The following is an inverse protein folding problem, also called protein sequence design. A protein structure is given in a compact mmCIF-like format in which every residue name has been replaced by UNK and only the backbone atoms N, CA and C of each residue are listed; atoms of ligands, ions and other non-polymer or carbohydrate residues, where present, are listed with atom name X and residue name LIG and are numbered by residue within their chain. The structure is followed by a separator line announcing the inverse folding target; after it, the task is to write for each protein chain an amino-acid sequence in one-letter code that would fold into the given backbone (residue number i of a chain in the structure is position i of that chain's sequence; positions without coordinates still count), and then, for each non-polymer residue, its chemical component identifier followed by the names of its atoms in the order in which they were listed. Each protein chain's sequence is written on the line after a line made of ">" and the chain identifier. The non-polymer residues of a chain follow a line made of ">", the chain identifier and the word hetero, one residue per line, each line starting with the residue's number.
data_IF_550579842627
#
_entry.id   IF_550579842627
#
_cell.length_a   1.000
_cell.length_b   1.000
_cell.length_c   1.000
_cell.angle_alpha   90.00
_cell.angle_beta   90.00
_cell.angle_gamma   90.00
#
_symmetry.space_group_name_H-M   'P 1'
#
loop_
_entity.id
_entity.type
_entity.pdbx_description
1 polymer ?
#
# COMPACT_ATOMS: atom_id res chain seq x y z
N UNK A 1 -3.04 -13.55 26.25
CA UNK A 1 -2.82 -12.77 25.16
C UNK A 1 -1.75 -12.46 24.39
N UNK A 2 -1.57 -13.53 23.16
CA UNK A 2 0.10 -14.28 22.56
C UNK A 2 0.27 -12.74 21.80
N UNK A 3 0.97 -12.21 22.09
CA UNK A 3 1.70 -11.33 21.29
C UNK A 3 1.90 -11.99 19.98
N UNK A 4 1.45 -11.62 18.52
CA UNK A 4 1.61 -11.69 17.76
C UNK A 4 2.66 -10.81 16.93
N UNK A 5 3.78 -11.38 15.91
CA UNK A 5 5.32 -11.34 16.01
C UNK A 5 5.32 -10.89 14.77
N UNK A 6 5.70 -10.21 14.22
CA UNK A 6 5.78 -9.49 12.32
C UNK A 6 6.52 -10.22 11.57
N UNK A 7 7.23 -11.40 12.64
CA UNK A 7 7.53 -12.39 11.14
C UNK A 7 6.29 -13.27 10.87
N UNK A 8 5.80 -13.90 11.73
CA UNK A 8 4.26 -14.33 11.94
C UNK A 8 3.29 -13.99 10.39
N UNK A 9 3.13 -12.17 11.05
CA UNK A 9 2.65 -11.53 9.77
C UNK A 9 3.05 -12.01 8.49
N UNK A 10 4.26 -11.59 8.37
CA UNK A 10 4.81 -11.73 6.88
C UNK A 10 4.80 -12.97 6.75
N UNK A 11 4.94 -14.36 7.32
CA UNK A 11 4.74 -15.91 6.91
C UNK A 11 3.13 -15.86 6.20
N UNK A 12 2.29 -15.04 7.14
CA UNK A 12 0.63 -15.38 6.62
C UNK A 12 0.50 -14.40 5.20
N UNK A 13 1.31 -13.02 5.13
CA UNK A 13 1.20 -12.15 3.58
C UNK A 13 2.08 -13.44 2.31
N UNK A 14 2.96 -13.68 2.78
CA UNK A 14 3.46 -14.26 1.95
C UNK A 14 2.95 -16.14 1.03
N UNK A 15 1.77 -15.87 1.89
CA UNK A 15 1.00 -17.61 2.09
C UNK A 15 -0.23 -17.30 1.08
N UNK A 16 -0.62 -15.89 1.19
CA UNK A 16 -1.61 -15.14 0.17
C UNK A 16 -1.43 -14.86 -1.09
N UNK A 17 -0.10 -14.43 -1.03
CA UNK A 17 0.30 -13.61 -3.07
C UNK A 17 0.77 -15.60 -3.02
N UNK A 18 0.94 -16.33 -2.32
CA UNK A 18 1.25 -17.51 -2.81
C UNK A 18 0.04 -18.46 -3.62
N UNK A 19 -0.78 -18.49 -2.87
CA UNK A 19 -2.29 -19.00 -3.31
C UNK A 19 -2.76 -18.35 -4.14
N UNK A 20 -2.35 -16.91 -4.82
CA UNK A 20 -2.89 -16.72 -6.06
C UNK A 20 -2.22 -17.32 -7.27
N UNK A 21 -0.60 -17.15 -7.14
CA UNK A 21 0.06 -18.09 -7.76
C UNK A 21 0.01 -19.32 -8.20
N UNK A 22 -0.57 -20.02 -7.55
CA UNK A 22 -1.25 -21.26 -7.68
C UNK A 22 -2.71 -21.83 -8.47
N UNK A 23 -3.30 -20.82 -8.21
CA UNK A 23 -4.92 -20.38 -8.79
C UNK A 23 -4.89 -20.28 -10.58
N UNK A 24 -3.94 -19.46 -11.19
CA UNK A 24 -3.81 -18.43 -11.96
C UNK A 24 -3.66 -19.84 -13.25
N UNK A 25 -2.15 -20.20 -12.93
CA UNK A 25 -1.96 -21.17 -13.98
C UNK A 25 -3.41 -22.93 -14.32
N UNK A 26 -4.33 -22.87 -13.88
CA UNK A 26 -5.37 -23.48 -13.76
C UNK A 26 -6.02 -23.11 -15.06
N UNK A 27 -6.16 -21.53 -14.86
CA UNK A 27 -6.92 -21.23 -16.72
C UNK A 27 -6.49 -22.05 -18.08
N UNK A 28 -4.86 -22.49 -17.84
CA UNK A 28 -4.42 -22.89 -19.62
C UNK A 28 -4.59 -24.03 -19.63
N UNK A 29 -4.76 -25.15 -17.68
CA UNK A 29 -4.27 -26.41 -17.90
C UNK A 29 -5.58 -27.08 -17.49
N UNK A 30 -6.65 -26.75 -16.74
CA UNK A 30 -8.07 -27.05 -16.60
C UNK A 30 -9.05 -25.96 -16.21
N UNK A 31 -9.66 -25.71 -17.34
CA UNK A 31 -10.55 -24.14 -17.47
C UNK A 31 -11.67 -24.48 -16.59
N UNK A 32 -12.87 -25.75 -16.25
CA UNK A 32 -13.38 -26.16 -15.96
C UNK A 32 -13.14 -25.79 -13.75
N UNK A 33 -11.97 -26.11 -13.31
CA UNK A 33 -11.86 -26.25 -12.60
C UNK A 33 -11.23 -24.29 -12.22
N UNK A 34 -10.66 -24.05 -12.54
CA UNK A 34 -10.16 -22.62 -12.39
C UNK A 34 -11.63 -22.14 -12.31
N UNK A 35 -12.46 -22.23 -13.27
CA UNK A 35 -14.18 -21.28 -13.01
C UNK A 35 -14.50 -21.88 -11.75
N UNK A 36 -14.40 -22.85 -11.48
CA UNK A 36 -14.82 -23.41 -10.06
C UNK A 36 -14.45 -22.34 -8.69
N UNK A 37 -13.48 -22.28 -8.73
CA UNK A 37 -12.20 -21.68 -8.02
C UNK A 37 -12.48 -20.33 -7.82
N UNK A 38 -12.48 -19.60 -9.26
CA UNK A 38 -12.24 -17.93 -9.32
C UNK A 38 -14.06 -17.82 -8.50
N UNK A 39 -14.70 -18.51 -9.40
CA UNK A 39 -16.47 -18.13 -8.26
C UNK A 39 -16.22 -18.34 -7.06
N UNK A 40 -16.06 -19.36 -6.58
CA UNK A 40 -15.83 -19.60 -4.87
C UNK A 40 -14.89 -18.35 -4.53
N UNK A 41 -14.28 -18.25 -5.04
CA UNK A 41 -13.25 -16.91 -4.63
C UNK A 41 -13.98 -15.48 -4.79
N UNK A 42 -15.30 -15.20 -5.78
CA UNK A 42 -15.42 -14.62 -5.77
C UNK A 42 -16.56 -14.18 -4.67
N UNK A 43 -17.75 -15.19 -4.53
CA UNK A 43 -19.00 -15.78 -3.47
C UNK A 43 -17.84 -15.09 -2.23
N UNK A 44 -16.79 -16.15 -1.81
CA UNK A 44 -15.83 -15.64 -0.56
C UNK A 44 -15.63 -14.57 0.12
N UNK A 45 -15.06 -13.58 -1.43
CA UNK A 45 -14.40 -12.27 -1.22
C UNK A 45 -15.79 -11.06 -1.05
N UNK A 46 -17.16 -11.55 -1.59
CA UNK A 46 -17.96 -10.06 -1.29
C UNK A 46 -18.35 -11.16 0.14
N UNK A 47 -18.51 -12.44 0.80
CA UNK A 47 -18.35 -12.57 2.12
C UNK A 47 -17.72 -11.50 3.29
N UNK A 48 -16.59 -11.68 2.77
CA UNK A 48 -15.81 -11.08 3.72
C UNK A 48 -15.35 -9.69 3.60
N UNK A 49 -16.13 -8.83 2.56
CA UNK A 49 -16.26 -7.78 2.37
C UNK A 49 -16.78 -7.00 4.23
N UNK A 50 -15.97 -6.16 4.30
CA UNK A 50 -15.74 -5.10 5.68
C UNK A 50 -15.56 -6.00 6.68
N UNK A 51 -14.66 -7.29 6.64
CA UNK A 51 -14.29 -8.10 7.72
C UNK A 51 -12.82 -7.70 7.65
N UNK A 52 -12.57 -7.55 9.21
CA UNK A 52 -11.21 -7.85 9.46
C UNK A 52 -10.42 -6.09 8.89
N UNK A 53 -9.84 -5.48 9.90
CA UNK A 53 -8.93 -4.25 9.76
C UNK A 53 -7.46 -4.35 9.63
N UNK A 54 -7.13 -5.82 9.72
CA UNK A 54 -5.54 -6.00 10.06
C UNK A 54 -5.71 -7.51 9.35
N UNK A 55 -3.84 -7.69 8.76
CA UNK A 55 -3.54 -9.36 8.48
C UNK A 55 -3.68 -9.74 9.61
N UNK A 56 -3.60 -9.68 10.93
CA UNK A 56 -3.78 -10.49 12.30
C UNK A 56 -5.26 -10.81 12.64
N UNK A 57 -6.53 -10.39 11.74
CA UNK A 57 -7.77 -10.33 11.82
C UNK A 57 -7.88 -11.46 10.55
N UNK A 58 -7.02 -10.95 10.12
CA UNK A 58 -7.78 -11.74 8.33
C UNK A 58 -7.26 -13.07 8.69
N UNK A 59 -5.46 -13.65 9.47
CA UNK A 59 -5.37 -14.94 9.50
C UNK A 59 -6.12 -15.78 10.60
N UNK A 60 -6.83 -14.83 11.67
CA UNK A 60 -7.90 -15.29 12.72
C UNK A 60 -9.23 -15.71 12.25
N UNK A 61 -9.61 -15.09 10.98
CA UNK A 61 -11.14 -15.12 10.22
C UNK A 61 -10.00 -16.37 9.44
N UNK A 62 -9.64 -16.61 9.04
CA UNK A 62 -9.16 -18.09 7.88
C UNK A 62 -9.94 -19.44 8.27
N UNK A 63 -10.13 -19.98 9.74
CA UNK A 63 -10.64 -21.04 10.08
C UNK A 63 -11.96 -20.93 9.80
N UNK A 64 -13.12 -19.57 9.77
CA UNK A 64 -14.08 -19.50 9.45
C UNK A 64 -14.73 -19.19 8.18
N UNK A 65 -13.85 -19.05 7.62
CA UNK A 65 -13.72 -18.77 5.89
C UNK A 65 -14.12 -19.71 5.37
N UNK A 66 -12.96 -20.85 5.33
CA UNK A 66 -13.23 -21.87 5.48
C UNK A 66 -14.11 -23.00 5.65
N UNK A 67 -14.90 -22.37 6.67
CA UNK A 67 -16.07 -22.92 6.99
C UNK A 67 -17.24 -22.31 5.90
N UNK A 68 -16.90 -21.45 6.10
CA UNK A 68 -18.22 -20.36 4.84
C UNK A 68 -17.77 -20.96 3.50
N UNK A 69 -16.81 -21.18 3.26
CA UNK A 69 -16.21 -21.66 1.64
C UNK A 69 -17.33 -22.94 1.78
N UNK A 70 -17.55 -23.83 2.41
CA UNK A 70 -17.96 -25.19 2.13
C UNK A 70 -19.46 -24.59 2.33
N UNK A 71 -20.15 -24.01 2.89
CA UNK A 71 -21.70 -23.54 2.94
C UNK A 71 -21.75 -22.80 1.27
N UNK A 72 -20.93 -21.81 1.10
CA UNK A 72 -21.20 -21.39 -0.35
C UNK A 72 -21.24 -22.57 -1.61
N UNK A 73 -20.28 -23.67 -1.45
CA UNK A 73 -20.27 -24.41 -2.02
C UNK A 73 -21.47 -25.27 -2.63
N UNK A 74 -22.14 -25.46 -1.17
CA UNK A 74 -23.47 -26.01 -0.87
C UNK A 74 -24.50 -25.08 -1.39
N UNK A 75 -24.54 -24.28 -1.38
CA UNK A 75 -25.59 -23.31 -1.76
C UNK A 75 -25.83 -22.87 -2.85
N UNK A 76 -24.45 -22.89 -3.87
CA UNK A 76 -24.55 -22.46 -4.93
C UNK A 76 -24.46 -23.81 -5.54
N UNK A 77 -23.86 -24.89 -5.01
CA UNK A 77 -24.42 -26.58 -5.89
C UNK A 77 -22.71 -26.69 -6.79
N UNK A 78 -21.77 -25.69 -6.32
CA UNK A 78 -20.36 -25.79 -7.16
C UNK A 78 -19.83 -27.12 -5.85
N UNK A 79 -19.35 -28.58 -6.91
CA UNK A 79 -18.20 -29.46 -6.42
C UNK A 79 -16.63 -29.01 -6.26
N UNK A 80 -16.88 -29.38 -4.68
CA UNK A 80 -15.25 -28.89 -4.24
C UNK A 80 -14.08 -30.24 -4.60
N UNK A 81 -14.50 -30.93 -5.25
CA UNK A 81 -13.77 -31.67 -5.55
C UNK A 81 -12.63 -31.74 -6.08
N UNK A 82 -11.55 -31.79 -6.19
CA UNK A 82 -9.95 -31.56 -6.79
C UNK A 82 -9.48 -30.20 -6.11
N UNK A 83 -10.36 -29.04 -5.73
CA UNK A 83 -10.17 -28.07 -5.74
C UNK A 83 -9.36 -28.14 -4.41
N UNK A 84 -8.06 -26.87 -3.95
CA UNK A 84 -7.61 -26.97 -2.95
C UNK A 84 -8.88 -25.99 -2.38
N UNK A 85 -9.11 -26.49 -1.09
CA UNK A 85 -9.88 -25.33 -0.30
C UNK A 85 -9.17 -24.12 -0.15
N UNK A 86 -7.95 -24.55 0.72
CA UNK A 86 -6.83 -23.76 1.44
C UNK A 86 -6.24 -22.68 0.47
N UNK A 87 -6.44 -23.02 -0.48
CA UNK A 87 -5.46 -21.98 -1.84
C UNK A 87 -6.74 -21.69 -2.02
N UNK A 88 -7.81 -21.89 -2.36
CA UNK A 88 -9.65 -20.56 -2.12
C UNK A 88 -9.30 -19.90 -1.70
N UNK A 89 -9.78 -20.31 -0.36
CA UNK A 89 -9.66 -19.10 0.92
C UNK A 89 -8.62 -18.03 0.99
N UNK A 90 -7.32 -18.42 0.76
CA UNK A 90 -5.90 -17.65 0.81
C UNK A 90 -5.96 -16.46 -0.36
N UNK A 91 -6.71 -17.25 -1.52
CA UNK A 91 -6.92 -16.17 -2.45
C UNK A 91 -7.68 -14.91 -2.28
N UNK A 92 -9.02 -15.92 -1.54
CA UNK A 92 -10.11 -14.85 -1.28
C UNK A 92 -9.86 -13.75 0.19
N UNK A 93 -8.85 -14.57 1.38
CA UNK A 93 -8.18 -13.47 1.79
C UNK A 93 -7.10 -12.17 1.43
N UNK A 94 -6.52 -12.53 0.29
CA UNK A 94 -5.57 -12.07 -0.29
C UNK A 94 -6.55 -10.84 -1.49
N UNK A 95 -7.44 -10.84 -1.83
CA UNK A 95 -8.41 -10.17 -2.18
C UNK A 95 -8.53 -8.68 -1.04
N UNK A 96 -8.95 -9.27 0.30
CA UNK A 96 -9.51 -8.59 1.66
C UNK A 96 -8.16 -7.68 1.80
N UNK A 97 -7.37 -8.43 1.65
CA UNK A 97 -6.10 -8.32 2.56
C UNK A 97 -5.26 -6.65 1.33
N UNK A 98 -5.59 -6.93 0.23
CA UNK A 98 -5.55 -5.72 -0.66
C UNK A 98 -5.77 -4.42 -0.74
N UNK A 99 -7.41 -4.70 -0.50
CA UNK A 99 -8.29 -3.39 0.00
C UNK A 99 -7.38 -3.00 1.09
N UNK A 100 -7.57 -3.65 2.16
CA UNK A 100 -7.01 -3.07 3.63
C UNK A 100 -5.73 -2.23 3.12
N UNK A 101 -4.73 -2.76 2.35
CA UNK A 101 -3.40 -2.08 1.76
C UNK A 101 -3.87 -1.19 0.97
N UNK A 102 -4.89 -0.89 0.30
CA UNK A 102 -5.12 -0.07 -0.59
C UNK A 102 -6.04 1.13 0.50
N UNK A 103 -6.61 1.50 1.09
CA UNK A 103 -7.34 1.63 2.44
C UNK A 103 -6.21 2.44 3.52
N UNK A 104 -5.01 1.79 4.13
CA UNK A 104 -4.13 2.07 4.81
C UNK A 104 -3.24 2.94 3.88
N UNK A 105 -2.68 2.84 2.50
CA UNK A 105 -2.01 3.76 1.82
C UNK A 105 -3.16 4.89 2.03
N UNK A 106 -4.10 5.41 1.86
CA UNK A 106 -4.98 6.41 1.68
C UNK A 106 -5.03 7.16 3.09
N UNK A 107 -5.04 6.51 3.86
CA UNK A 107 -5.03 7.27 5.28
C UNK A 107 -3.60 7.23 6.06
N UNK A 108 -2.60 6.60 5.33
CA UNK A 108 -1.11 7.06 5.57
C UNK A 108 -0.90 8.67 6.00
N UNK A 109 -1.53 9.70 4.75
CA UNK A 109 -1.00 10.72 5.35
C UNK A 109 -1.93 11.92 6.39
N UNK A 110 -3.04 10.93 7.09
CA UNK A 110 -4.02 11.64 7.71
C UNK A 110 -3.05 10.85 8.93
N UNK A 111 -3.11 9.79 9.06
CA UNK A 111 -2.36 9.17 10.49
C UNK A 111 -0.90 10.07 10.48
N UNK A 112 -0.25 10.55 9.46
CA UNK A 112 1.32 10.72 9.61
C UNK A 112 0.83 12.27 10.12
N UNK A 113 -0.25 12.92 9.90
CA UNK A 113 -0.27 14.33 10.13
C UNK A 113 -1.11 14.26 11.51
N UNK A 114 -1.46 13.54 12.10
CA UNK A 114 -2.26 12.98 13.54
C UNK A 114 -1.03 12.88 14.25
N UNK A 115 0.13 11.92 14.19
CA UNK A 115 1.43 11.33 14.73
C UNK A 115 1.83 12.99 14.88
N UNK A 116 2.48 13.24 13.75
CA UNK A 116 2.69 14.51 14.06
C UNK A 116 2.68 16.12 14.91
N UNK A 117 1.11 15.93 14.85
CA UNK A 117 0.33 16.90 15.65
C UNK A 117 0.88 16.56 17.30
N UNK A 118 0.42 15.28 17.78
CA UNK A 118 0.72 14.79 18.66
C UNK A 118 1.91 14.49 19.48
N UNK A 119 2.79 15.09 18.57
CA UNK A 119 4.51 14.76 18.65
C UNK A 119 4.85 16.64 19.22
N UNK A 120 3.74 17.36 18.21
CA UNK A 120 4.50 18.72 18.55
C UNK A 120 5.19 19.22 17.47
N UNK A 121 5.30 18.58 16.79
CA UNK A 121 5.93 18.51 15.57
C UNK A 121 5.42 19.96 14.66
N UNK A 122 6.09 20.61 13.70
CA UNK A 122 5.78 21.75 12.92
C UNK A 122 5.48 21.72 11.13
N UNK A 123 6.16 19.98 11.15
CA UNK A 123 5.66 19.03 9.97
C UNK A 123 5.54 17.47 10.04
N UNK A 124 4.54 17.61 8.94
CA UNK A 124 4.34 15.53 8.88
C UNK A 124 5.08 15.16 7.63
N UNK A 125 6.40 14.47 7.76
CA UNK A 125 6.29 13.78 6.82
C UNK A 125 5.18 12.38 6.29
N UNK A 126 5.09 13.14 4.91
CA UNK A 126 3.71 11.95 4.23
C UNK A 126 3.76 10.67 3.21
N UNK A 127 5.27 11.24 2.78
CA UNK A 127 6.18 10.23 1.93
C UNK A 127 7.44 10.68 2.15
N UNK A 128 8.17 9.33 2.05
CA UNK A 128 9.56 9.34 1.76
C UNK A 128 9.64 7.70 1.12
N UNK A 129 10.85 7.69 0.23
CA UNK A 129 11.31 6.89 -0.48
C UNK A 129 11.20 5.66 0.52
N UNK A 130 10.86 4.11 0.15
CA UNK A 130 11.73 3.22 0.96
C UNK A 130 13.07 2.88 1.08
N UNK A 131 13.76 3.20 1.77
CA UNK A 131 15.71 2.62 1.31
C UNK A 131 15.48 1.26 0.55
N UNK A 132 14.73 -0.08 1.19
CA UNK A 132 15.07 -0.98 0.43
C UNK A 132 14.54 -1.29 -1.24
N UNK A 133 13.80 -0.30 -1.32
CA UNK A 133 13.67 0.38 -3.08
C UNK A 133 14.25 1.56 -3.76
N UNK A 134 15.80 1.51 -2.90
CA UNK A 134 16.16 2.69 -4.07
C UNK A 134 16.63 1.40 -4.95
N UNK A 135 16.63 1.26 -6.10
CA UNK A 135 16.76 1.00 -7.50
C UNK A 135 17.74 2.14 -8.08
N UNK A 136 18.63 2.00 -8.89
CA UNK A 136 19.59 3.18 -9.57
C UNK A 136 18.22 3.06 -10.94
N UNK A 137 18.53 4.31 -11.19
CA UNK A 137 17.26 5.24 -12.14
C UNK A 137 15.72 5.39 -11.55
N UNK A 138 15.32 4.76 -10.41
CA UNK A 138 14.31 4.90 -9.87
C UNK A 138 14.18 6.31 -9.95
N UNK A 139 12.94 7.66 -9.69
CA UNK A 139 12.46 8.74 -9.47
C UNK A 139 11.88 8.06 -7.75
N UNK A 140 12.71 8.93 -7.20
CA UNK A 140 12.66 9.64 -5.44
C UNK A 140 11.48 10.69 -4.94
N UNK A 141 11.19 10.38 -4.33
CA UNK A 141 10.03 11.41 -3.95
C UNK A 141 9.82 11.37 -2.52
N UNK A 142 9.96 12.71 -2.09
CA UNK A 142 9.72 13.03 -0.52
C UNK A 142 8.15 13.77 -0.20
N UNK A 143 7.40 13.67 0.15
CA UNK A 143 6.53 14.77 0.87
C UNK A 143 6.38 15.28 2.04
N UNK A 144 6.98 16.41 2.39
CA UNK A 144 6.55 16.55 3.72
C UNK A 144 4.87 17.66 3.78
N UNK A 145 4.73 17.84 4.60
CA UNK A 145 3.47 18.92 4.82
C UNK A 145 3.67 19.74 6.07
N UNK A 146 3.81 21.22 5.84
CA UNK A 146 3.66 22.61 7.22
C UNK A 146 2.38 21.86 7.74
N UNK A 147 2.57 21.76 9.35
CA UNK A 147 0.74 21.38 10.11
C UNK A 147 -0.19 22.67 9.78
N UNK A 148 0.48 24.03 10.19
CA UNK A 148 -0.18 25.37 10.43
C UNK A 148 -0.63 25.49 9.20
N UNK A 149 -0.04 26.06 7.75
CA UNK A 149 -0.36 26.26 6.53
C UNK A 149 -0.87 25.14 5.96
N UNK A 150 -1.24 24.00 5.86
CA UNK A 150 -1.09 23.05 5.19
C UNK A 150 -0.41 22.83 3.58
N UNK A 151 0.99 23.74 3.66
CA UNK A 151 1.81 23.87 2.26
C UNK A 151 2.12 22.50 2.52
N UNK A 152 2.49 21.85 1.19
CA UNK A 152 3.04 20.11 1.27
C UNK A 152 4.57 21.38 0.17
N UNK A 153 5.57 20.10 0.80
CA UNK A 153 6.61 20.61 0.12
C UNK A 153 7.42 19.15 -0.79
N UNK A 154 7.10 19.37 -2.02
CA UNK A 154 8.04 17.61 -2.56
C UNK A 154 9.01 18.09 -2.60
N UNK A 155 9.74 17.32 -2.71
CA UNK A 155 10.98 16.94 -3.29
C UNK A 155 11.57 15.78 -3.79
N UNK A 156 11.80 16.00 -5.30
CA UNK A 156 12.27 14.97 -6.26
C UNK A 156 13.68 14.43 -6.30
N UNK A 157 14.14 13.42 -6.34
CA UNK A 157 15.14 13.12 -7.55
C UNK A 157 14.61 12.40 -8.49
N UNK A 158 15.38 12.37 -9.91
CA UNK A 158 15.09 11.82 -11.12
C UNK A 158 15.88 11.76 -12.25
N UNK A 159 16.79 10.03 -13.05
CA UNK A 159 17.12 10.14 -13.50
C UNK A 159 16.77 11.24 -14.81
N UNK A 160 17.84 12.15 -15.49
CA UNK A 160 17.45 12.96 -16.52
C UNK A 160 18.47 11.67 -17.58
N UNK A 161 16.78 11.33 -18.22
CA UNK A 161 16.84 10.45 -19.57
C UNK A 161 18.04 10.91 -20.76
N UNK A 162 18.10 12.10 -21.07
CA UNK A 162 19.37 12.32 -22.08
C UNK A 162 20.71 12.44 -21.50
N UNK A 163 20.90 13.03 -20.17
CA UNK A 163 22.10 12.81 -19.91
C UNK A 163 22.97 12.01 -18.85
N UNK A 164 22.04 11.02 -18.19
CA UNK A 164 21.90 10.35 -17.25
C UNK A 164 22.46 10.64 -15.75
N UNK A 165 22.28 11.95 -15.99
CA UNK A 165 22.35 12.56 -14.64
C UNK A 165 21.23 12.80 -13.07
N UNK A 166 21.54 12.91 -12.13
CA UNK A 166 20.26 13.12 -11.44
C UNK A 166 19.61 14.59 -11.25
N UNK A 167 18.51 14.63 -11.88
CA UNK A 167 18.16 16.06 -11.52
C UNK A 167 17.11 15.95 -10.01
N UNK A 168 17.56 16.91 -9.94
CA UNK A 168 16.97 17.54 -8.10
C UNK A 168 15.82 19.06 -8.48
N UNK A 169 14.91 18.18 -7.81
CA UNK A 169 13.80 19.19 -7.75
C UNK A 169 12.74 19.56 -6.48
N UNK A 170 12.56 20.42 -6.39
CA UNK A 170 11.57 20.89 -4.94
C UNK A 170 10.24 21.48 -5.70
N UNK A 171 9.10 21.70 -5.39
CA UNK A 171 7.94 21.95 -5.69
C UNK A 171 7.42 22.20 -4.74
N UNK A 172 6.55 23.54 -4.15
CA UNK A 172 5.61 23.64 -3.08
C UNK A 172 4.46 23.69 -3.70
N UNK A 173 3.51 23.07 -3.21
CA UNK A 173 2.43 23.24 -3.30
C UNK A 173 0.86 23.68 -2.21
N UNK A 174 0.38 24.68 -2.48
CA UNK A 174 -0.71 25.27 -1.32
C UNK A 174 -2.05 23.96 -1.79
N UNK A 175 -2.63 24.20 -1.00
CA UNK A 175 -4.15 23.61 -0.91
C UNK A 175 -4.95 24.17 -1.74
N UNK A 176 -5.14 23.84 -3.30
CA UNK A 176 -6.03 24.08 -4.49
C UNK A 176 -5.75 23.25 -5.27
N UNK A 177 -7.04 22.82 -6.23
CA UNK A 177 -6.50 22.44 -7.10
C UNK A 177 -5.42 23.14 -8.39
N UNK A 178 -4.19 22.00 -8.59
CA UNK A 178 -3.25 22.07 -9.72
C UNK A 178 -2.63 22.75 -10.24
N UNK A 179 -2.33 24.29 -9.28
CA UNK A 179 -0.94 25.10 -9.52
C UNK A 179 -0.12 24.70 -8.40
N UNK A 180 1.42 24.17 -8.99
CA UNK A 180 2.11 24.36 -8.30
C UNK A 180 2.46 25.67 -7.85
N UNK A 181 2.71 26.43 -6.77
CA UNK A 181 2.84 27.94 -6.44
C UNK A 181 4.53 28.42 -6.91
N UNK A 182 5.02 26.92 -7.03
CA UNK A 182 6.75 27.60 -7.24
C UNK A 182 7.16 25.86 -7.34
N UNK A 183 8.18 26.39 -8.40
CA UNK A 183 8.75 24.90 -8.66
C UNK A 183 10.30 25.43 -8.75
N UNK A 184 11.36 24.70 -7.91
CA UNK A 184 13.11 25.13 -8.27
C UNK A 184 13.40 23.66 -8.95
N UNK A 185 14.25 24.25 -9.76
CA UNK A 185 15.37 23.07 -10.53
C UNK A 185 16.85 22.67 -9.46
N UNK A 186 17.23 22.50 -9.39
CA UNK A 186 18.60 22.71 -8.52
C UNK A 186 19.37 21.72 -9.22
N UNK A 187 20.96 22.45 -9.44
CA UNK A 187 22.22 21.77 -10.16
C UNK A 187 22.45 20.40 -9.73
N UNK A 188 22.77 20.35 -8.03
CA UNK A 188 23.30 19.76 -7.17
C UNK A 188 22.72 19.06 -6.21
N UNK A 189 22.89 18.46 -5.65
CA UNK A 189 22.24 17.27 -3.80
C UNK A 189 22.35 18.70 -3.07
N UNK A 190 23.31 19.28 -3.14
CA UNK A 190 23.62 20.32 -1.67
C UNK A 190 23.33 21.22 -1.73
N UNK A 191 23.19 21.93 -2.43
CA UNK A 191 21.85 23.01 -3.20
C UNK A 191 20.38 22.43 -2.72
N UNK A 192 20.05 21.76 -3.32
CA UNK A 192 18.40 20.46 -3.16
C UNK A 192 18.36 20.44 -1.35
N UNK A 193 19.40 20.18 -0.75
CA UNK A 193 19.10 19.92 0.48
C UNK A 193 19.14 21.51 1.66
N UNK A 194 19.65 22.40 1.07
CA UNK A 194 19.91 23.62 1.25
C UNK A 194 18.75 24.57 1.17
N UNK A 195 18.20 23.85 -0.22
CA UNK A 195 16.71 25.31 -0.05
C UNK A 195 15.92 24.65 0.64
N UNK A 196 15.54 23.41 0.12
CA UNK A 196 14.34 22.56 1.47
C UNK A 196 14.59 22.79 2.62
N UNK A 197 16.07 23.23 2.89
CA UNK A 197 15.94 23.89 4.52
C UNK A 197 15.54 25.28 5.09
N UNK A 198 15.56 25.96 3.78
CA UNK A 198 15.40 27.42 4.08
C UNK A 198 13.84 27.61 3.83
N UNK A 199 13.19 27.06 2.30
CA UNK A 199 11.84 26.77 2.77
C UNK A 199 10.80 26.60 3.65
N UNK A 200 11.24 25.57 4.62
CA UNK A 200 11.03 24.98 6.04
C UNK A 200 11.15 26.01 7.35
N UNK A 201 12.63 26.73 6.94
CA UNK A 201 12.32 27.62 8.13
C UNK A 201 11.65 29.05 7.75
N UNK A 202 11.30 29.34 6.92
CA UNK A 202 10.48 30.33 5.84
C UNK A 202 9.03 30.48 6.70
N UNK A 203 8.70 29.11 6.81
CA UNK A 203 7.43 28.54 6.71
C UNK A 203 6.90 28.56 7.98
N UNK A 204 8.00 28.14 9.04
CA UNK A 204 7.58 28.02 9.83
C UNK A 204 7.88 29.38 11.19
N UNK A 205 8.31 30.25 10.60
CA UNK A 205 8.06 31.58 11.02
C UNK A 205 6.95 32.75 10.27
N UNK A 206 6.25 32.08 10.09
CA UNK A 206 4.76 32.86 9.75
C UNK A 206 4.05 32.72 10.88
#
# INVERSE_FOLDING_TARGET
>A
MNAWTPEATSAFVARLESAERQIYPLAMVDTDRYERAVTLIGHLSRHLDGSGDSAEDLELLRPKALTRLRGIASEQAIVLADLDEGAVVDAALAQRYRVLRADAAIHSSDRAIEEARVAGETWAALEAPDVSTLGFATVQRWVDMHLETGVRLVRTISPDTLTGHARFRIELLHEGPGDSSMVIDCDNRQEWLDEAAALRQALDGQ
#
